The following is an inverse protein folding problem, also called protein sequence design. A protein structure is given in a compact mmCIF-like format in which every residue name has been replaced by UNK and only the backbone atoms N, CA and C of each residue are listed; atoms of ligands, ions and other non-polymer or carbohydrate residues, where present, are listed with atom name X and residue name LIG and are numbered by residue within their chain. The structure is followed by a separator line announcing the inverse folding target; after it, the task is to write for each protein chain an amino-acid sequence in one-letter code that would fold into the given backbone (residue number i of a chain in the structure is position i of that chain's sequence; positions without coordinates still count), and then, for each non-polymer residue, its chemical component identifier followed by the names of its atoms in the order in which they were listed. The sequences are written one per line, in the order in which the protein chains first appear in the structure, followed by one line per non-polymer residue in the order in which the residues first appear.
data_IF_214990649704
#
_entry.id   IF_214990649704
#
_cell.length_a   1.000
_cell.length_b   1.000
_cell.length_c   1.000
_cell.angle_alpha   90.00
_cell.angle_beta   90.00
_cell.angle_gamma   90.00
#
_symmetry.space_group_name_H-M   'P 1'
#
loop_
_entity.id
_entity.type
_entity.pdbx_description
1 polymer ?
#
# COMPACT_ATOMS: atom_id res chain seq x y z
N UNK A 1 -1.01 -10.03 18.17
CA UNK A 1 -0.98 -10.32 19.24
C UNK A 1 0.44 -10.89 19.68
N UNK A 2 0.55 -12.01 19.45
CA UNK A 2 1.53 -13.00 20.21
C UNK A 2 3.03 -12.18 19.55
N UNK A 3 3.12 -12.33 18.21
CA UNK A 3 4.50 -11.66 17.59
C UNK A 3 4.55 -10.47 18.03
N UNK A 4 3.52 -9.71 18.07
CA UNK A 4 3.82 -8.16 18.05
C UNK A 4 4.19 -7.70 19.60
N UNK A 5 3.84 -8.46 20.41
CA UNK A 5 4.36 -8.57 21.96
C UNK A 5 5.80 -9.04 22.31
N UNK A 6 6.00 -9.49 21.07
CA UNK A 6 7.80 -9.91 20.95
C UNK A 6 8.70 -8.94 20.20
N UNK A 7 8.13 -8.43 19.35
CA UNK A 7 8.91 -7.10 18.45
C UNK A 7 8.75 -5.86 19.38
N UNK A 8 9.71 -5.36 20.02
CA UNK A 8 9.92 -4.22 21.24
C UNK A 8 8.86 -2.56 19.83
N UNK A 9 8.91 -2.56 18.75
CA UNK A 9 8.54 -1.56 17.93
C UNK A 9 6.78 -1.52 17.84
N UNK A 10 6.61 -2.81 18.11
CA UNK A 10 4.98 -3.35 18.25
C UNK A 10 4.47 -3.72 19.28
N UNK A 11 5.16 -4.16 20.59
CA UNK A 11 5.00 -4.28 21.93
C UNK A 11 3.41 -3.33 22.57
N UNK A 12 4.09 -1.95 22.15
CA UNK A 12 3.39 -1.16 22.76
C UNK A 12 1.89 -0.69 22.06
N UNK A 13 1.93 -1.39 20.89
CA UNK A 13 0.21 -1.19 20.76
C UNK A 13 -1.03 -1.54 21.37
N UNK A 14 -2.40 -1.04 21.36
CA UNK A 14 -3.28 -0.91 22.42
C UNK A 14 -3.87 -2.68 22.37
N UNK A 15 -3.52 -3.33 21.60
CA UNK A 15 -3.39 -4.75 21.51
C UNK A 15 -2.95 -5.73 22.47
N UNK A 16 -1.59 -5.81 22.27
CA UNK A 16 -0.86 -6.18 23.08
C UNK A 16 -0.57 -5.45 24.44
N UNK A 17 -0.79 -4.09 24.64
CA UNK A 17 -0.85 -3.90 26.07
C UNK A 17 -1.95 -3.85 27.05
N UNK A 18 -3.13 -4.44 26.22
CA UNK A 18 -4.59 -4.78 26.93
C UNK A 18 -5.60 -3.27 27.09
N UNK A 19 -4.94 -1.96 26.42
CA UNK A 19 -5.55 -0.94 26.19
C UNK A 19 -7.08 -1.45 25.67
N UNK A 20 -7.19 -1.82 24.58
CA UNK A 20 -7.78 -2.63 23.87
C UNK A 20 -8.39 -3.73 23.58
N UNK A 21 -9.97 -4.07 24.38
CA UNK A 21 -9.91 -5.49 24.84
C UNK A 21 -10.23 -6.29 23.31
N UNK A 22 -10.30 -7.42 23.33
CA UNK A 22 -10.85 -8.47 22.11
C UNK A 22 -11.92 -8.45 21.57
N UNK A 23 -13.02 -7.93 22.80
CA UNK A 23 -14.59 -7.95 22.82
C UNK A 23 -14.89 -6.10 21.83
N UNK A 24 -14.01 -5.48 22.45
CA UNK A 24 -13.80 -4.19 21.96
C UNK A 24 -13.61 -4.19 20.52
N UNK A 25 -12.42 -4.58 20.41
CA UNK A 25 -11.76 -5.13 18.87
C UNK A 25 -13.06 -5.55 17.73
N UNK A 26 -13.60 -6.89 18.31
CA UNK A 26 -14.30 -7.19 17.83
C UNK A 26 -15.96 -6.39 17.42
N UNK A 27 -16.45 -5.20 18.44
CA UNK A 27 -17.20 -4.62 18.03
C UNK A 27 -17.23 -3.29 17.35
N UNK A 28 -16.18 -2.75 17.13
CA UNK A 28 -15.58 -2.42 16.34
C UNK A 28 -15.50 -2.57 14.51
N UNK A 29 -15.15 -4.30 14.42
CA UNK A 29 -14.97 -4.12 13.11
C UNK A 29 -16.70 -4.74 12.50
N UNK A 30 -17.35 -5.27 13.60
CA UNK A 30 -18.98 -5.85 13.35
C UNK A 30 -19.20 -4.63 12.95
N UNK A 31 -19.39 -2.76 13.72
CA UNK A 31 -19.88 -1.86 12.93
C UNK A 31 -18.96 -1.64 11.80
N UNK A 32 -17.94 -1.14 11.95
CA UNK A 32 -17.13 -1.19 10.51
C UNK A 32 -17.74 -1.87 9.16
N UNK A 33 -18.05 -3.43 9.56
CA UNK A 33 -18.52 -4.25 8.54
C UNK A 33 -20.12 -3.78 7.99
N UNK A 34 -20.59 -3.23 8.90
CA UNK A 34 -22.10 -3.05 8.89
C UNK A 34 -22.13 -1.78 7.73
N UNK A 35 -21.31 -0.83 8.24
CA UNK A 35 -20.85 0.58 7.49
C UNK A 35 -20.64 0.40 5.87
N UNK A 36 -19.77 -1.16 5.78
CA UNK A 36 -19.36 -1.08 4.57
C UNK A 36 -20.58 -1.98 3.78
N UNK A 37 -21.11 -2.36 3.99
CA UNK A 37 -22.69 -3.41 3.90
C UNK A 37 -23.87 -2.36 3.43
N UNK A 38 -23.30 -0.72 4.16
CA UNK A 38 -24.50 -0.05 3.46
C UNK A 38 -23.99 0.70 2.66
N UNK A 39 -22.40 0.94 2.34
CA UNK A 39 -22.44 1.91 1.60
C UNK A 39 -22.07 1.02 0.13
N UNK A 40 -21.63 -0.36 0.32
CA UNK A 40 -21.36 -1.48 -1.11
C UNK A 40 -23.02 -1.28 -1.76
N UNK A 41 -24.39 -1.07 -0.93
CA UNK A 41 -25.83 -1.53 -0.84
C UNK A 41 -25.86 -0.49 -1.82
N UNK A 42 -25.34 0.86 -2.37
CA UNK A 42 -25.85 2.07 -2.59
C UNK A 42 -24.57 2.33 -4.16
N UNK A 43 -23.67 1.41 -4.23
CA UNK A 43 -23.30 1.28 -5.25
C UNK A 43 -23.28 0.33 -6.12
N UNK A 44 -22.77 -0.12 -7.76
CA UNK A 44 -23.19 -0.84 -8.69
C UNK A 44 -23.17 -2.04 -8.18
N UNK A 45 -24.48 -2.87 -8.50
CA UNK A 45 -24.54 -4.51 -8.00
C UNK A 45 -23.88 -5.08 -8.30
N UNK A 46 -22.98 -5.12 -9.49
CA UNK A 46 -21.62 -5.87 -9.30
C UNK A 46 -20.31 -5.99 -7.95
N UNK A 47 -20.24 -5.12 -7.25
CA UNK A 47 -19.82 -4.51 -6.22
C UNK A 47 -19.93 -5.50 -5.07
N UNK A 48 -20.90 -6.11 -5.05
CA UNK A 48 -21.21 -7.68 -4.37
C UNK A 48 -20.68 -8.86 -4.09
N UNK A 49 -20.29 -8.93 -5.78
CA UNK A 49 -19.70 -10.42 -6.30
C UNK A 49 -18.26 -9.91 -6.22
N UNK A 50 -17.60 -8.59 -6.18
CA UNK A 50 -16.17 -8.64 -5.85
C UNK A 50 -15.96 -8.17 -4.42
N UNK A 51 -16.77 -7.68 -3.64
CA UNK A 51 -16.55 -7.46 -1.97
C UNK A 51 -15.66 -8.56 -1.27
N UNK A 52 -16.18 -9.73 -1.60
CA UNK A 52 -15.35 -10.96 -0.83
C UNK A 52 -13.65 -11.04 -1.42
N UNK A 53 -13.73 -10.08 -2.59
CA UNK A 53 -12.06 -10.44 -2.81
C UNK A 53 -10.88 -9.57 -2.36
N UNK A 54 -11.11 -8.36 -2.09
CA UNK A 54 -10.09 -7.49 -1.13
C UNK A 54 -10.06 -7.97 0.24
N UNK A 55 -11.85 -8.19 0.50
CA UNK A 55 -12.02 -8.60 2.15
C UNK A 55 -10.87 -10.05 2.52
N UNK A 56 -10.70 -10.99 1.23
CA UNK A 56 -10.47 -12.28 1.48
C UNK A 56 -8.71 -12.18 1.46
N UNK A 57 -8.03 -10.61 0.71
CA UNK A 57 -6.86 -10.49 0.53
C UNK A 57 -6.12 -10.03 2.21
N UNK A 58 -6.94 -8.85 2.73
CA UNK A 58 -7.13 -8.32 3.73
C UNK A 58 -6.63 -9.52 5.05
N UNK A 59 -7.58 -10.26 4.68
CA UNK A 59 -7.34 -11.10 5.60
C UNK A 59 -6.39 -11.64 6.11
N UNK A 60 -5.83 -12.35 4.63
CA UNK A 60 -4.77 -13.58 4.33
C UNK A 60 -3.07 -12.52 4.52
N UNK A 61 -3.21 -12.02 3.96
CA UNK A 61 -2.05 -10.80 3.75
C UNK A 61 -1.15 -10.99 4.98
N UNK A 62 -1.85 -10.85 6.05
CA UNK A 62 -0.80 -10.39 7.28
C UNK A 62 -0.20 -12.34 7.98
N UNK A 63 -0.67 -13.36 7.14
CA UNK A 63 -0.17 -14.31 7.40
C UNK A 63 0.80 -15.16 6.33
N UNK A 64 0.97 -14.04 5.30
CA UNK A 64 2.17 -14.25 4.26
C UNK A 64 3.79 -14.72 4.54
N UNK A 65 3.81 -13.70 5.71
CA UNK A 65 4.94 -13.43 6.36
C UNK A 65 5.55 -14.67 7.04
N UNK A 66 4.56 -15.36 7.52
CA UNK A 66 5.46 -16.94 7.86
C UNK A 66 5.33 -18.10 6.95
N UNK A 67 4.89 -17.49 5.33
CA UNK A 67 5.26 -18.94 4.77
C UNK A 67 5.84 -18.15 3.69
N UNK A 68 6.16 -16.85 3.06
CA UNK A 68 6.86 -16.11 1.90
C UNK A 68 7.07 -15.04 2.03
N UNK A 69 8.55 -14.94 1.50
CA UNK A 69 9.51 -13.66 1.49
C UNK A 69 8.14 -12.60 0.43
N UNK A 70 7.25 -13.17 -0.38
CA UNK A 70 6.74 -12.12 -1.90
C UNK A 70 5.32 -11.81 -0.58
N UNK A 71 5.44 -11.38 0.66
CA UNK A 71 4.25 -11.52 1.75
C UNK A 71 3.81 -9.75 1.50
N UNK A 72 4.94 -9.14 0.93
CA UNK A 72 4.74 -7.40 0.33
C UNK A 72 3.66 -7.37 -0.53
N UNK A 73 3.82 -8.14 -1.86
CA UNK A 73 2.53 -8.43 -2.44
C UNK A 73 1.43 -8.50 -2.01
N UNK A 74 1.19 -8.80 -1.38
CA UNK A 74 -0.10 -9.27 -0.11
C UNK A 74 -0.83 -8.16 0.09
N UNK A 75 0.29 -7.25 0.99
CA UNK A 75 -0.51 -5.61 1.01
C UNK A 75 -1.04 -4.93 -0.16
N UNK A 76 0.06 -5.08 -1.31
CA UNK A 76 -0.01 -4.23 -3.16
C UNK A 76 -1.05 -4.90 -4.08
N UNK A 77 -1.76 -5.88 -3.24
CA UNK A 77 -2.76 -6.53 -3.93
C UNK A 77 -3.74 -6.08 -3.25
N UNK A 78 -4.18 -5.55 -2.21
CA UNK A 78 -5.34 -4.79 -2.03
C UNK A 78 -5.60 -2.99 -2.90
N UNK A 79 -3.75 -2.86 -3.15
CA UNK A 79 -4.10 -1.48 -4.08
C UNK A 79 -3.82 -1.82 -5.28
N UNK A 80 -3.18 -2.56 -5.49
CA UNK A 80 -4.25 -3.08 -7.19
C UNK A 80 -5.51 -3.37 -7.63
N UNK A 81 -6.60 -3.68 -6.44
CA UNK A 81 -7.69 -3.89 -6.92
C UNK A 81 -8.46 -2.70 -6.71
N UNK A 82 -7.92 -1.52 -5.91
CA UNK A 82 -8.87 -0.54 -5.77
C UNK A 82 -9.39 0.53 -6.92
N UNK A 83 -8.39 0.96 -7.76
CA UNK A 83 -8.65 1.70 -8.63
C UNK A 83 -9.59 1.42 -9.93
N UNK A 84 -9.20 -0.28 -9.95
CA UNK A 84 -10.26 -0.91 -11.07
C UNK A 84 -11.40 -0.95 -10.48
N UNK A 85 -11.66 -1.08 -9.10
CA UNK A 85 -13.13 -1.59 -7.75
C UNK A 85 -13.77 -0.40 -8.18
N UNK A 86 -13.19 0.86 -7.91
CA UNK A 86 -13.75 2.15 -8.11
C UNK A 86 -14.65 2.55 -8.67
N UNK A 87 -13.80 2.08 -10.16
CA UNK A 87 -14.16 2.22 -11.90
C UNK A 87 -15.81 2.18 -11.66
N UNK A 88 -15.23 0.27 -11.11
CA UNK A 88 -16.68 -0.84 -11.19
C UNK A 88 -17.85 0.14 -10.53
N UNK A 89 -17.48 0.00 -9.23
CA UNK A 89 -18.63 0.43 -8.16
C UNK A 89 -19.42 1.58 -8.89
N UNK A 90 -18.70 2.82 -9.24
CA UNK A 90 -19.66 3.78 -9.64
C UNK A 90 -20.27 4.06 -10.86
N UNK A 91 -19.18 3.17 -12.24
CA UNK A 91 -19.83 3.30 -13.65
C UNK A 91 -20.05 1.81 -14.27
N UNK A 92 -19.89 0.88 -13.26
CA UNK A 92 -19.89 -0.36 -13.77
C UNK A 92 -19.03 -1.27 -14.74
N UNK A 93 -18.11 -0.15 -15.43
CA UNK A 93 -16.91 -0.17 -16.33
C UNK A 93 -15.20 0.02 -15.98
N UNK A 94 -14.47 -0.47 -16.74
CA UNK A 94 -13.47 -0.82 -16.07
C UNK A 94 -12.19 -0.60 -17.42
N UNK A 95 -12.07 1.02 -17.62
CA UNK A 95 -11.14 1.38 -18.45
C UNK A 95 -9.88 0.85 -18.07
N UNK A 96 -9.21 0.25 -19.05
CA UNK A 96 -7.59 -0.44 -19.17
C UNK A 96 -7.11 0.60 -18.01
N UNK A 97 -6.91 2.23 -17.93
CA UNK A 97 -5.93 3.03 -17.25
C UNK A 97 -6.27 2.94 -15.70
N UNK A 98 -7.32 2.39 -15.71
CA UNK A 98 -7.35 2.18 -13.99
C UNK A 98 -6.86 0.76 -13.28
N UNK A 99 -6.55 0.04 -14.41
CA UNK A 99 -5.63 -1.01 -14.12
C UNK A 99 -4.64 -0.87 -14.04
N UNK A 100 -4.21 0.02 -14.82
CA UNK A 100 -2.63 0.76 -14.90
C UNK A 100 -1.77 0.99 -13.72
N UNK A 101 -3.21 2.06 -12.99
CA UNK A 101 -3.15 2.97 -12.09
C UNK A 101 -3.08 2.05 -11.18
N UNK A 102 -3.85 0.84 -10.69
CA UNK A 102 -3.61 -0.41 -10.01
C UNK A 102 -2.39 -1.34 -9.82
N UNK A 103 -1.90 -1.26 -10.45
CA UNK A 103 -0.68 -1.94 -11.11
C UNK A 103 0.62 -0.99 -10.61
N UNK A 104 0.43 0.19 -10.88
CA UNK A 104 1.20 1.24 -10.20
C UNK A 104 1.11 1.57 -9.16
N UNK A 105 0.30 1.62 -8.82
CA UNK A 105 -0.41 1.56 -6.98
C UNK A 105 0.29 0.18 -6.18
N UNK A 106 0.26 -0.47 -6.47
CA UNK A 106 0.76 -1.98 -5.94
C UNK A 106 1.95 -1.64 -5.66
N UNK A 107 2.98 -1.00 -7.26
CA UNK A 107 4.05 -1.19 -6.71
C UNK A 107 4.98 -0.53 -6.43
N UNK A 108 4.13 1.16 -6.02
CA UNK A 108 4.24 2.19 -5.57
C UNK A 108 4.86 1.18 -3.93
N UNK A 109 3.26 0.73 -3.21
CA UNK A 109 3.18 0.27 -2.10
C UNK A 109 4.08 -0.36 -1.31
N UNK A 110 4.18 -1.84 -2.16
CA UNK A 110 5.11 -2.39 -2.43
C UNK A 110 6.63 -2.17 -1.82
N UNK A 111 6.64 -1.40 -3.06
CA UNK A 111 8.56 -0.62 -3.20
C UNK A 111 8.32 0.09 -1.36
N UNK A 112 7.37 0.56 -1.20
CA UNK A 112 7.78 1.77 0.28
C UNK A 112 7.54 0.19 1.78
N UNK A 113 6.77 -0.94 1.22
CA UNK A 113 6.63 -1.54 2.41
C UNK A 113 7.74 -2.14 2.47
N UNK A 114 8.57 -2.68 1.44
CA UNK A 114 9.75 -3.27 1.18
C UNK A 114 10.73 -2.60 2.16
N UNK A 115 11.20 -0.72 1.63
CA UNK A 115 11.63 -0.26 2.27
C UNK A 115 11.44 -0.37 3.92
N UNK A 116 10.32 -0.14 4.30
CA UNK A 116 9.81 -0.12 5.65
C UNK A 116 10.26 -1.44 6.77
N UNK A 117 10.14 -2.48 5.79
CA UNK A 117 10.56 -3.96 6.44
C UNK A 117 12.29 -3.96 6.51
N UNK A 118 12.76 -3.21 6.40
CA UNK A 118 14.33 -3.25 6.60
C UNK A 118 14.24 -2.97 8.19
N UNK A 119 13.48 -1.87 8.70
CA UNK A 119 13.21 -2.25 10.17
C UNK A 119 12.97 -3.05 10.94
N UNK A 120 12.79 -4.14 10.29
CA UNK A 120 12.82 -6.03 10.86
C UNK A 120 13.28 -6.36 10.24
N UNK A 121 14.25 -6.35 9.75
CA UNK A 121 15.51 -7.18 9.26
C UNK A 121 16.08 -8.45 10.12
N UNK A 122 16.21 -7.95 11.14
CA UNK A 122 17.04 -8.70 12.35
C UNK A 122 15.74 -9.60 13.23
N UNK A 123 14.61 -8.81 13.77
CA UNK A 123 13.50 -10.01 13.98
C UNK A 123 12.98 -11.05 12.98
N UNK A 124 12.81 -10.09 11.76
CA UNK A 124 12.05 -11.24 10.91
C UNK A 124 13.12 -12.33 11.02
N UNK A 125 14.28 -12.38 10.82
CA UNK A 125 15.34 -13.46 10.86
C UNK A 125 15.50 -14.34 12.01
N UNK A 126 15.31 -13.51 13.24
CA UNK A 126 15.41 -14.15 14.48
C UNK A 126 13.74 -15.65 14.96
N UNK A 127 12.99 -14.65 14.05
CA UNK A 127 11.94 -15.14 14.55
C UNK A 127 11.44 -16.18 13.22
N UNK A 128 12.12 -16.30 12.09
CA UNK A 128 12.18 -17.25 10.94
C UNK A 128 10.96 -16.79 10.25
N UNK A 129 10.58 -15.42 9.85
CA UNK A 129 9.46 -14.95 9.11
C UNK A 129 10.20 -14.35 7.85
N UNK A 130 9.44 -14.34 7.28
CA UNK A 130 9.84 -14.53 5.86
C UNK A 130 9.89 -12.72 5.12
N UNK A 131 10.28 -12.36 4.66
CA UNK A 131 10.58 -10.57 3.75
C UNK A 131 11.65 -10.84 2.71
N UNK A 132 11.25 -9.47 2.19
CA UNK A 132 12.66 -9.71 1.01
C UNK A 132 13.78 -8.87 1.82
N UNK A 133 13.83 -8.00 2.65
CA UNK A 133 15.23 -8.08 3.57
C UNK A 133 15.86 -9.21 3.89
N UNK A 134 14.50 -10.14 4.63
CA UNK A 134 15.27 -11.12 5.71
C UNK A 134 15.46 -12.23 4.49
N UNK A 135 15.19 -12.26 3.30
CA UNK A 135 15.66 -13.12 2.24
C UNK A 135 16.85 -12.97 1.50
N UNK A 136 17.05 -11.35 0.91
CA UNK A 136 18.33 -10.99 0.43
C UNK A 136 18.37 -9.87 0.43
N UNK A 137 18.69 -9.45 1.72
CA UNK A 137 19.57 -8.75 2.70
C UNK A 137 19.30 -6.83 2.43
N UNK A 138 19.49 -5.92 3.06
CA UNK A 138 18.96 -4.92 3.33
C UNK A 138 19.17 -4.21 1.66
N UNK A 139 20.33 -4.61 1.35
CA UNK A 139 21.32 -3.69 -0.33
C UNK A 139 20.11 -3.90 -1.17
N UNK A 140 19.80 -5.51 -0.87
CA UNK A 140 19.06 -6.01 -2.19
C UNK A 140 17.89 -5.39 -2.31
N UNK A 141 16.98 -5.03 -0.68
CA UNK A 141 15.76 -4.59 -0.31
C UNK A 141 15.46 -3.03 -1.20
N UNK A 142 16.45 -2.91 -0.88
CA UNK A 142 16.61 -1.14 -1.43
C UNK A 142 16.62 -1.24 -2.93
N UNK A 143 17.34 -1.82 -3.81
CA UNK A 143 17.18 -2.27 -5.19
C UNK A 143 16.07 -2.76 -5.38
N UNK A 144 15.23 -3.50 -4.93
CA UNK A 144 13.85 -3.91 -5.25
C UNK A 144 13.25 -2.54 -4.92
N UNK A 145 12.55 -1.91 -3.78
CA UNK A 145 12.26 -0.82 -3.86
C UNK A 145 12.35 0.07 -4.54
N UNK A 146 13.59 0.92 -5.16
CA UNK A 146 13.85 1.64 -6.21
C UNK A 146 12.95 1.10 -7.28
N UNK A 147 13.39 0.40 -7.53
CA UNK A 147 12.79 -1.06 -8.95
C UNK A 147 11.02 -0.88 -9.33
N UNK A 148 10.46 -0.86 -7.93
CA UNK A 148 9.22 -0.89 -7.87
C UNK A 148 8.40 0.36 -7.65
N UNK A 149 8.94 1.83 -7.51
CA UNK A 149 8.78 2.77 -7.16
C UNK A 149 9.25 3.41 -9.11
N UNK A 150 10.13 3.48 -9.53
CA UNK A 150 10.27 3.79 -11.13
C UNK A 150 8.91 2.92 -12.11
N UNK A 151 8.85 1.18 -11.61
CA UNK A 151 7.65 0.98 -12.14
C UNK A 151 6.26 1.74 -11.96
N UNK A 152 6.13 2.18 -10.54
CA UNK A 152 5.05 3.03 -10.76
C UNK A 152 4.92 4.13 -11.41
N UNK A 153 5.79 5.19 -11.36
CA UNK A 153 5.89 5.93 -12.19
C UNK A 153 5.80 6.31 -13.24
N UNK A 154 5.97 4.76 -14.10
CA UNK A 154 6.23 4.41 -15.64
C UNK A 154 4.63 4.05 -15.78
N UNK A 155 4.01 3.68 -14.69
CA UNK A 155 2.45 3.56 -15.33
C UNK A 155 2.11 4.11 -15.24
N UNK A 156 2.13 5.04 -14.04
CA UNK A 156 1.01 6.40 -14.01
C UNK A 156 0.95 6.91 -14.85
N UNK A 157 2.71 7.28 -15.67
CA UNK A 157 2.80 8.02 -16.81
C UNK A 157 1.75 7.43 -18.09
N UNK A 158 1.73 5.91 -18.71
CA UNK A 158 1.63 5.34 -18.85
C UNK A 158 -0.32 5.29 -19.08
N UNK A 159 -0.95 5.32 -17.82
CA UNK A 159 -2.21 5.27 -17.56
C UNK A 159 -2.82 6.65 -18.05
N UNK A 160 -1.53 7.75 -17.21
CA UNK A 160 -2.59 9.24 -18.34
C UNK A 160 -2.40 9.08 -19.24
N UNK A 161 -1.71 8.36 -20.55
CA UNK A 161 -1.77 8.33 -21.94
C UNK A 161 -3.04 7.78 -21.93
N UNK A 162 -3.40 6.77 -21.70
CA UNK A 162 -4.04 5.73 -22.16
C UNK A 162 -5.33 6.48 -22.08
N UNK A 163 -5.68 6.91 -20.71
CA UNK A 163 -6.68 7.48 -20.10
C UNK A 163 -7.21 8.72 -21.01
N UNK A 164 -6.28 9.64 -21.39
CA UNK A 164 -6.15 11.15 -21.83
C UNK A 164 -6.08 12.06 -21.18
N UNK A 165 -5.49 11.98 -20.25
CA UNK A 165 -5.79 12.44 -18.20
C UNK A 165 -5.03 14.19 -19.31
N UNK A 166 -5.54 14.85 -18.65
CA UNK A 166 -5.16 16.49 -18.37
C UNK A 166 -3.68 16.44 -18.41
N UNK A 167 -3.10 17.32 -18.62
CA UNK A 167 -1.90 18.15 -18.45
C UNK A 167 -0.90 17.60 -17.06
N UNK A 168 -1.71 18.39 -16.15
CA UNK A 168 -2.24 18.46 -15.05
C UNK A 168 -1.47 16.99 -13.95
N UNK A 169 -2.51 16.14 -14.76
CA UNK A 169 -2.19 14.68 -14.03
C UNK A 169 -0.82 14.51 -14.23
N UNK A 170 0.05 14.78 -15.47
CA UNK A 170 1.25 14.07 -15.79
C UNK A 170 2.45 15.23 -15.10
N UNK A 171 1.76 16.59 -14.51
CA UNK A 171 2.89 17.34 -13.88
C UNK A 171 2.45 16.48 -12.54
N UNK A 172 1.53 15.88 -11.56
CA UNK A 172 1.77 15.32 -10.70
C UNK A 172 2.20 14.47 -10.57
N UNK A 173 2.29 13.50 -11.63
CA UNK A 173 3.05 12.27 -11.32
C UNK A 173 4.63 12.44 -11.54
N UNK A 174 5.12 13.96 -12.47
CA UNK A 174 6.32 14.30 -12.47
C UNK A 174 6.89 15.29 -10.98
N UNK A 175 5.96 15.08 -10.21
CA UNK A 175 6.31 15.63 -8.60
C UNK A 175 5.91 14.43 -7.28
N UNK A 176 5.19 13.10 -8.17
CA UNK A 176 5.22 11.95 -7.44
C UNK A 176 7.04 11.47 -7.61
N UNK A 177 7.67 11.34 -8.68
CA UNK A 177 8.96 11.16 -9.54
C UNK A 177 9.48 11.83 -8.60
N UNK A 178 9.82 13.05 -8.23
CA UNK A 178 10.71 13.75 -8.09
C UNK A 178 10.63 13.92 -6.20
N UNK A 179 9.53 12.96 -5.33
CA UNK A 179 9.28 12.79 -3.89
C UNK A 179 9.62 11.75 -3.73
N UNK A 180 9.60 10.38 -4.57
CA UNK A 180 10.13 9.35 -4.28
C UNK A 180 11.43 9.13 -4.84
N UNK A 181 12.51 10.15 -5.29
CA UNK A 181 13.70 9.57 -5.34
C UNK A 181 13.93 10.72 -3.98
N UNK A 182 13.40 11.78 -3.98
CA UNK A 182 14.02 12.29 -2.38
C UNK A 182 13.62 11.14 -1.32
N UNK A 183 12.67 10.22 -1.46
CA UNK A 183 12.21 9.61 -0.47
C UNK A 183 13.33 8.10 -0.22
N UNK A 184 13.93 7.76 -1.70
CA UNK A 184 15.15 6.70 -1.28
C UNK A 184 16.03 7.54 -1.34
N UNK A 185 16.49 8.68 -1.25
CA UNK A 185 17.85 9.61 -0.78
C UNK A 185 18.03 9.27 1.03
N UNK A 186 16.32 9.46 1.27
CA UNK A 186 17.04 9.28 2.91
C UNK A 186 17.23 7.75 3.32
N UNK A 187 17.21 6.55 2.97
CA UNK A 187 17.77 5.55 3.63
C UNK A 187 18.69 4.89 2.65
N UNK A 188 19.74 4.10 3.63
CA UNK A 188 21.12 3.40 2.35
C UNK A 188 20.82 2.04 3.74
N UNK A 189 21.69 1.34 3.17
CA UNK A 189 22.12 0.18 3.74
C UNK A 189 22.86 0.33 5.63
N UNK A 190 23.50 1.73 5.49
CA UNK A 190 24.44 1.62 6.34
C UNK A 190 24.06 3.27 7.12
N UNK A 191 22.41 3.80 7.08
CA UNK A 191 21.85 4.32 7.43
C UNK A 191 20.64 4.54 7.47
N UNK A 192 19.72 3.74 8.42
CA UNK A 192 17.95 3.64 8.19
C UNK A 192 17.52 5.07 9.72
N UNK A 193 17.92 5.57 10.32
CA UNK A 193 17.81 6.93 11.14
C UNK A 193 16.62 7.61 10.31
N UNK A 194 16.67 7.59 9.16
CA UNK A 194 15.29 8.27 8.51
C UNK A 194 14.13 7.64 8.04
N UNK A 195 13.93 6.02 8.32
CA UNK A 195 13.07 5.19 7.70
C UNK A 195 11.51 5.90 7.91
N UNK A 196 11.49 6.40 9.07
CA UNK A 196 9.84 6.87 9.49
C UNK A 196 9.55 7.81 8.52
N UNK A 197 10.33 9.10 8.34
CA UNK A 197 10.37 9.48 7.33
C UNK A 197 10.12 9.47 5.92
N UNK A 198 11.20 8.47 5.29
CA UNK A 198 10.65 7.91 4.31
C UNK A 198 9.12 7.34 4.66
N UNK A 199 9.33 6.42 5.18
CA UNK A 199 7.52 5.89 4.88
C UNK A 199 6.24 6.57 5.71
N UNK A 200 6.47 7.26 6.22
CA UNK A 200 5.06 7.85 7.01
C UNK A 200 4.30 9.63 6.41
N UNK A 201 6.04 10.05 6.39
CA UNK A 201 5.40 11.51 5.83
C UNK A 201 5.93 11.74 4.42
N UNK A 202 6.81 11.17 3.79
CA UNK A 202 6.82 10.84 1.99
C UNK A 202 5.41 10.05 1.97
N UNK A 203 5.07 9.15 1.69
CA UNK A 203 3.92 8.76 1.40
C UNK A 203 3.02 9.29 1.59
N UNK A 204 2.17 10.24 2.62
CA UNK A 204 1.35 11.15 3.06
C UNK A 204 1.51 12.54 2.21
N UNK A 205 2.25 12.99 1.61
CA UNK A 205 2.88 14.04 0.85
C UNK A 205 2.89 13.64 -0.57
N UNK A 206 3.18 12.35 -0.95
CA UNK A 206 3.01 12.41 -1.96
C UNK A 206 1.33 12.05 -2.48
N UNK A 207 0.44 10.99 -1.26
CA UNK A 207 -0.41 10.78 -1.78
C UNK A 207 -1.31 12.45 -2.00
N UNK A 208 -1.51 13.05 -1.17
CA UNK A 208 -1.70 14.66 -1.33
C UNK A 208 -1.60 15.32 -2.57
N UNK A 209 -0.29 15.50 -2.64
CA UNK A 209 0.54 16.14 -4.09
C UNK A 209 -0.46 15.44 -5.20
N UNK A 210 -0.37 14.30 -5.31
CA UNK A 210 -0.99 13.57 -6.64
C UNK A 210 -2.06 14.09 -6.86
N UNK A 211 -3.08 13.37 -5.52
CA UNK A 211 -4.48 13.89 -5.44
C UNK A 211 -5.15 15.01 -5.90
N UNK A 212 -4.32 16.56 -5.32
CA UNK A 212 -4.75 17.28 -5.57
C UNK A 212 -4.54 17.78 -7.27
N UNK A 213 -3.41 17.41 -8.09
CA UNK A 213 -3.04 17.13 -9.47
C UNK A 213 -4.06 16.92 -10.13
N UNK A 214 -4.37 15.53 -9.47
CA UNK A 214 -5.51 14.46 -10.17
C UNK A 214 -7.26 15.40 -10.70
N UNK A 215 -7.55 15.92 -9.13
CA UNK A 215 -8.63 16.21 -9.08
C UNK A 215 -8.60 18.00 -9.97
N UNK A 216 -7.82 18.27 -9.70
CA UNK A 216 -7.79 19.72 -10.62
C UNK A 216 -7.70 19.63 -12.02
N UNK A 217 -6.98 18.53 -12.12
CA UNK A 217 -7.19 18.26 -13.62
C UNK A 217 -8.52 18.20 -14.30
N UNK A 218 -8.91 17.26 -13.27
CA UNK A 218 -10.73 16.60 -13.98
C UNK A 218 -11.42 17.74 -14.03
N UNK A 219 -11.62 18.72 -12.84
CA UNK A 219 -12.34 19.82 -12.86
C UNK A 219 -12.29 20.96 -13.68
N UNK A 220 -10.91 21.49 -14.24
CA UNK A 220 -10.33 22.04 -15.79
C UNK A 220 -10.81 22.00 -16.96
#
# INVERSE_FOLDING_TARGET
GEIDSKNPRTAMRAIPTGEISRLAMYGYMSVAGLIFVAVISQLHPITWLLAPIPLAVMVVYPYLKRVTWLSHFGMGAVYLIVPPAVSLALTGTMPFGFVLIGIGSMAWVVGFDVLYATADFQVDRDQGLHSIPSRFDIPAALVVSKGLHLLAVLLLVIAGLVLGSHWLYFLGVALVALLLGYEQSLVSSDDLSKLNMAFFTMNGVIAIVFGIFVVIGEII
#
